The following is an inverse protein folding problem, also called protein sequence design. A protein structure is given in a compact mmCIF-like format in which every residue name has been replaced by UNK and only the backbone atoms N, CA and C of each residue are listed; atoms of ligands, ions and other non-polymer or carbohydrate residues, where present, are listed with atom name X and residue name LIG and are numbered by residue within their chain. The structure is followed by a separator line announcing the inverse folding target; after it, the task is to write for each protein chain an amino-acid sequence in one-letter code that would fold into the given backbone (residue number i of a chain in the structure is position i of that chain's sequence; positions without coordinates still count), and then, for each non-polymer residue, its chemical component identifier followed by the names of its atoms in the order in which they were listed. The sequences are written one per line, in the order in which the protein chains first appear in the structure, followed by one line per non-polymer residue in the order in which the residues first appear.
data_IF_329016741139
#
_entry.id   IF_329016741139
#
_cell.length_a   1.000
_cell.length_b   1.000
_cell.length_c   1.000
_cell.angle_alpha   90.00
_cell.angle_beta   90.00
_cell.angle_gamma   90.00
#
_symmetry.space_group_name_H-M   'P 1'
#
loop_
_entity.id
_entity.type
_entity.pdbx_description
1 polymer ?
#
# COMPACT_ATOMS: atom_id res chain seq x y z
N UNK A 1 19.88 -16.34 15.42
CA UNK A 1 19.01 -15.72 16.43
C UNK A 1 17.43 -15.42 15.05
N UNK A 2 16.66 -16.11 14.87
CA UNK A 2 15.23 -14.98 14.24
C UNK A 2 15.09 -13.63 15.26
N UNK A 3 15.79 -12.57 14.43
CA UNK A 3 15.42 -10.85 15.11
C UNK A 3 13.86 -11.47 15.65
N UNK A 4 13.18 -11.10 16.45
CA UNK A 4 11.88 -10.94 16.49
C UNK A 4 11.02 -9.81 15.71
N UNK A 5 10.89 -10.27 14.48
CA UNK A 5 10.15 -9.32 13.44
C UNK A 5 9.43 -8.41 14.46
N UNK A 6 9.24 -6.76 14.20
CA UNK A 6 8.94 -6.28 14.52
C UNK A 6 7.13 -6.15 14.41
N UNK A 7 6.23 -5.81 14.93
CA UNK A 7 4.87 -5.72 14.65
C UNK A 7 4.40 -4.39 13.35
N UNK A 8 3.88 -4.95 11.90
CA UNK A 8 3.66 -4.20 10.87
C UNK A 8 1.98 -3.42 11.43
N UNK A 9 1.80 -2.36 10.81
CA UNK A 9 0.66 -1.78 10.76
C UNK A 9 0.18 -1.52 9.18
N UNK A 10 -1.06 -2.07 8.71
CA UNK A 10 -1.35 -1.37 7.12
C UNK A 10 -2.41 -0.51 7.79
N UNK A 11 -2.39 0.76 7.26
CA UNK A 11 -3.04 1.85 7.28
C UNK A 11 -4.50 1.97 6.04
N UNK A 12 -5.84 1.53 6.42
CA UNK A 12 -6.11 1.17 5.25
C UNK A 12 -7.14 0.08 4.76
N UNK A 13 -7.80 -0.52 5.52
CA UNK A 13 -8.76 -2.13 5.15
C UNK A 13 -9.77 -2.00 3.96
N UNK A 14 -8.59 -1.50 2.51
CA UNK A 14 -9.58 -1.61 1.67
C UNK A 14 -9.16 -2.72 0.60
N UNK A 15 -9.68 -2.98 -0.23
CA UNK A 15 -8.79 -4.31 -0.92
C UNK A 15 -7.50 -4.72 -0.86
N UNK A 16 -6.90 -3.74 -1.12
CA UNK A 16 -5.34 -3.33 -1.38
C UNK A 16 -4.52 -3.38 -0.31
N UNK A 17 -5.19 -2.61 0.95
CA UNK A 17 -4.27 -2.63 2.27
C UNK A 17 -4.23 -3.97 2.72
N UNK A 18 -5.78 -4.62 2.88
CA UNK A 18 -6.37 -6.17 2.93
C UNK A 18 -5.07 -7.36 2.63
N UNK A 19 -5.22 -6.90 0.78
CA UNK A 19 -4.14 -7.92 0.59
C UNK A 19 -2.68 -7.52 0.93
N UNK A 20 -2.07 -6.23 0.92
CA UNK A 20 -0.88 -6.37 1.97
C UNK A 20 -0.85 -6.62 3.47
N UNK A 21 -1.68 -6.76 4.20
CA UNK A 21 -2.01 -7.25 5.26
C UNK A 21 -2.04 -8.40 5.59
N UNK A 22 -2.36 -9.23 4.48
CA UNK A 22 -2.37 -10.47 4.06
C UNK A 22 -0.99 -11.54 4.05
N UNK A 23 -0.45 -10.45 3.20
CA UNK A 23 0.75 -10.44 2.58
C UNK A 23 1.90 -10.53 3.70
N UNK A 24 2.06 -9.63 5.06
CA UNK A 24 3.09 -9.46 5.62
C UNK A 24 2.72 -10.43 6.69
N UNK A 25 1.27 -10.62 7.04
CA UNK A 25 1.25 -11.65 8.47
C UNK A 25 1.62 -13.19 7.79
N UNK A 26 1.73 -12.82 6.12
CA UNK A 26 2.22 -14.76 5.96
C UNK A 26 3.76 -14.32 6.25
N UNK A 27 4.84 -13.80 5.89
CA UNK A 27 5.99 -13.43 6.39
C UNK A 27 6.35 -13.50 8.51
N UNK A 28 5.33 -12.98 8.70
CA UNK A 28 5.50 -12.63 10.25
C UNK A 28 4.53 -13.83 11.24
N UNK A 29 4.91 -15.29 11.26
CA UNK A 29 4.14 -15.99 11.56
C UNK A 29 4.43 -16.12 13.54
N UNK A 30 5.55 -15.42 13.41
CA UNK A 30 5.98 -15.31 14.84
C UNK A 30 5.23 -13.91 15.79
N UNK A 31 4.72 -12.94 14.56
CA UNK A 31 3.90 -11.61 15.84
C UNK A 31 2.94 -11.16 15.09
N UNK A 32 1.94 -10.25 15.43
CA UNK A 32 0.61 -9.26 14.73
C UNK A 32 1.19 -8.44 13.87
N UNK A 33 0.34 -9.09 12.41
CA UNK A 33 -0.08 -7.26 11.79
C UNK A 33 -1.39 -6.87 11.76
N UNK A 34 -1.14 -5.32 11.91
CA UNK A 34 -2.67 -4.66 12.47
C UNK A 34 -3.12 -4.21 10.85
N UNK A 35 -4.48 -4.45 10.93
CA UNK A 35 -5.05 -4.22 9.67
C UNK A 35 -5.73 -2.73 10.30
N UNK A 36 -6.22 -2.20 10.14
CA UNK A 36 -6.16 -0.54 10.21
C UNK A 36 -7.54 -0.17 9.37
N UNK A 37 -8.64 0.40 9.81
CA UNK A 37 -9.80 1.22 9.89
C UNK A 37 -10.31 2.41 10.64
N UNK A 38 -10.27 3.33 9.74
CA UNK A 38 -11.45 4.74 10.40
C UNK A 38 -12.79 4.08 11.19
N UNK A 39 -13.23 3.04 10.34
CA UNK A 39 -14.73 3.03 10.79
C UNK A 39 -14.49 1.51 11.96
N UNK A 40 -14.71 1.50 13.35
CA UNK A 40 -14.76 0.85 14.09
C UNK A 40 -15.95 -0.89 13.97
N UNK A 41 -16.72 -0.49 13.19
CA UNK A 41 -17.75 -1.49 12.81
C UNK A 41 -17.26 -2.19 11.78
N UNK A 42 -16.53 -1.67 10.44
CA UNK A 42 -15.74 -2.22 9.98
C UNK A 42 -14.64 -3.49 10.40
N UNK A 43 -13.90 -2.74 11.12
CA UNK A 43 -12.75 -3.36 11.99
C UNK A 43 -13.53 -4.90 12.82
N UNK A 44 -14.61 -4.60 13.49
CA UNK A 44 -15.18 -5.49 14.39
C UNK A 44 -15.93 -6.95 13.52
N UNK A 45 -16.28 -6.13 12.83
CA UNK A 45 -16.61 -7.42 11.57
C UNK A 45 -15.62 -8.11 10.34
N UNK A 46 -14.83 -7.15 10.45
CA UNK A 46 -13.21 -7.95 9.82
C UNK A 46 -12.78 -9.26 10.81
N UNK A 47 -12.74 -8.92 11.98
CA UNK A 47 -12.11 -9.20 13.04
C UNK A 47 -13.15 -10.73 13.44
N UNK A 48 -14.36 -10.49 13.19
CA UNK A 48 -14.83 -11.28 13.81
C UNK A 48 -14.89 -12.53 12.63
N UNK A 49 -15.40 -12.01 11.56
CA UNK A 49 -15.60 -12.70 10.68
C UNK A 49 -14.78 -13.50 9.75
N UNK A 50 -13.07 -13.23 10.26
CA UNK A 50 -11.82 -13.33 9.69
C UNK A 50 -11.93 -12.69 8.06
N UNK A 51 -12.62 -12.34 7.79
CA UNK A 51 -12.93 -11.62 6.38
C UNK A 51 -13.06 -10.51 5.94
N UNK A 52 -12.65 -10.03 5.20
CA UNK A 52 -12.95 -8.44 4.87
C UNK A 52 -13.96 -8.58 3.47
N UNK A 53 -15.27 -8.76 4.19
CA UNK A 53 -15.94 -9.48 2.74
C UNK A 53 -16.89 -7.92 2.14
N UNK A 54 -16.53 -7.03 2.77
CA UNK A 54 -17.06 -5.40 1.83
C UNK A 54 -15.78 -5.32 0.94
N UNK A 55 -14.36 -5.49 0.59
CA UNK A 55 -13.26 -4.99 -0.04
C UNK A 55 -12.71 -5.98 -0.68
N UNK A 56 -12.71 -7.26 0.09
CA UNK A 56 -12.00 -8.33 -0.53
C UNK A 56 -12.76 -9.95 -0.34
N UNK A 57 -13.96 -9.96 -0.68
CA UNK A 57 -14.70 -11.11 -0.64
C UNK A 57 -13.91 -12.30 -0.80
N UNK A 58 -14.43 -13.74 -0.06
CA UNK A 58 -13.90 -15.03 -0.47
C UNK A 58 -12.62 -15.37 -0.19
N UNK A 59 -11.69 -14.32 0.66
CA UNK A 59 -10.23 -14.59 1.59
C UNK A 59 -10.53 -14.51 2.97
N UNK A 60 -9.89 -15.75 3.71
CA UNK A 60 -9.71 -15.76 5.14
C UNK A 60 -8.34 -15.13 5.51
N UNK A 61 -8.46 -14.22 6.77
CA UNK A 61 -7.71 -13.67 7.05
C UNK A 61 -6.76 -14.52 7.79
N UNK A 62 -5.19 -14.58 7.75
CA UNK A 62 -4.33 -15.35 8.89
C UNK A 62 -4.49 -15.06 10.46
N UNK A 63 -4.46 -16.48 11.36
CA UNK A 63 -4.85 -15.93 12.23
C UNK A 63 -4.11 -14.60 13.27
N UNK A 64 -3.00 -14.62 12.44
CA UNK A 64 -2.30 -13.41 13.66
C UNK A 64 -2.14 -11.77 12.84
N UNK A 65 -3.36 -11.55 11.87
CA UNK A 65 -3.31 -10.82 11.40
C UNK A 65 -4.98 -9.97 12.28
N UNK A 66 -4.68 -8.64 13.21
CA UNK A 66 -5.79 -8.30 13.73
C UNK A 66 -6.42 -7.18 13.12
N UNK A 67 -7.73 -7.05 12.88
CA UNK A 67 -8.51 -5.99 12.23
C UNK A 67 -8.61 -4.92 13.78
N UNK A 68 -8.28 -3.41 13.26
CA UNK A 68 -8.15 -2.48 14.61
C UNK A 68 -8.46 -1.01 14.14
N UNK A 69 -9.43 -0.23 15.27
CA UNK A 69 -9.86 0.96 14.77
C UNK A 69 -9.08 1.76 15.44
N UNK A 70 -8.40 1.46 16.49
CA UNK A 70 -7.36 2.63 17.59
C UNK A 70 -6.12 2.55 17.19
N UNK A 71 -5.97 3.72 16.49
CA UNK A 71 -4.96 3.95 15.74
C UNK A 71 -4.00 4.39 16.66
N UNK A 72 -4.22 4.91 17.65
CA UNK A 72 -2.96 5.47 18.64
C UNK A 72 -2.50 4.03 19.13
N UNK A 73 -3.19 3.02 19.72
CA UNK A 73 -2.46 2.13 19.87
C UNK A 73 -1.73 0.85 19.02
N UNK A 74 -1.88 0.93 17.15
CA UNK A 74 -1.24 0.99 16.70
C UNK A 74 -0.04 1.83 16.41
N UNK A 75 0.48 3.04 16.97
CA UNK A 75 1.29 3.49 16.66
C UNK A 75 2.29 3.06 17.92
N UNK A 76 2.06 2.76 18.88
CA UNK A 76 3.16 2.64 19.81
C UNK A 76 3.05 0.77 19.60
N UNK A 77 2.62 0.55 19.11
CA UNK A 77 3.58 -1.02 19.05
C UNK A 77 4.14 -1.23 17.72
N UNK A 78 3.64 -0.74 16.60
CA UNK A 78 4.12 -0.67 15.62
C UNK A 78 5.26 -0.50 15.00
N UNK A 79 6.61 -1.02 14.48
CA UNK A 79 7.61 -0.56 14.31
C UNK A 79 7.68 -0.01 12.49
N UNK A 80 6.99 -0.58 12.09
CA UNK A 80 6.75 -0.19 10.31
C UNK A 80 5.32 0.10 10.24
N UNK A 81 5.26 1.37 9.43
CA UNK A 81 3.55 1.76 9.37
C UNK A 81 3.60 1.94 7.61
N UNK A 82 3.06 0.83 7.04
CA UNK A 82 2.00 1.56 5.06
C UNK A 82 1.12 1.58 5.12
N UNK A 83 0.47 2.74 4.75
CA UNK A 83 -0.32 3.60 4.39
C UNK A 83 -0.51 3.14 3.09
N UNK A 84 -2.44 2.79 2.93
CA UNK A 84 -2.54 2.10 1.84
C UNK A 84 -4.40 2.32 2.11
N UNK A 85 -4.78 3.72 2.15
CA UNK A 85 -5.63 4.43 1.86
C UNK A 85 -5.76 5.22 0.29
N UNK A 86 -6.70 5.69 0.15
CA UNK A 86 -7.18 6.33 -1.40
C UNK A 86 -6.06 8.02 -1.04
N UNK A 87 -5.88 8.56 -1.98
CA UNK A 87 -5.20 9.67 -1.98
C UNK A 87 -5.72 10.55 -1.44
N UNK A 88 -7.03 10.97 -1.67
CA UNK A 88 -7.56 12.19 -1.17
C UNK A 88 -7.85 11.97 0.36
N UNK A 89 -7.51 11.11 1.04
CA UNK A 89 -7.36 10.35 3.08
C UNK A 89 -5.97 10.74 2.89
N UNK A 90 -4.58 10.63 1.99
CA UNK A 90 -3.53 10.43 2.68
C UNK A 90 -2.70 11.63 3.54
N UNK A 91 -3.20 12.87 2.92
CA UNK A 91 -3.09 13.62 3.92
C UNK A 91 -3.55 13.58 5.66
N UNK A 92 -4.60 13.62 5.39
CA UNK A 92 -5.34 13.17 7.01
C UNK A 92 -5.16 12.20 7.59
N UNK A 93 -4.50 11.31 7.22
CA UNK A 93 -3.63 9.99 7.94
C UNK A 93 -2.25 10.81 8.52
N UNK A 94 -1.39 11.33 8.17
CA UNK A 94 -0.13 11.97 8.36
C UNK A 94 -0.47 12.98 9.35
N UNK A 95 -1.45 14.05 9.16
CA UNK A 95 -1.73 14.80 10.10
C UNK A 95 -2.88 13.88 11.08
N UNK A 96 -2.82 13.05 11.25
CA UNK A 96 -3.70 11.94 12.50
C UNK A 96 -2.25 11.63 13.15
N UNK A 97 -1.17 11.03 12.23
CA UNK A 97 0.10 10.43 12.11
C UNK A 97 0.74 11.32 13.39
N UNK A 98 0.90 12.67 12.74
CA UNK A 98 1.69 14.04 13.17
C UNK A 98 0.85 14.40 14.68
N UNK A 99 -0.34 14.23 14.89
CA UNK A 99 -0.41 14.82 16.26
C UNK A 99 -0.98 14.01 17.37
N UNK A 100 -0.09 12.68 16.90
CA UNK A 100 -0.17 11.29 17.92
C UNK A 100 1.72 11.81 19.14
N UNK A 101 2.16 13.01 18.28
CA UNK A 101 3.47 13.05 18.94
C UNK A 101 4.48 11.93 18.93
N UNK A 102 4.19 10.74 18.61
CA UNK A 102 5.15 9.70 19.02
C UNK A 102 6.01 9.62 17.22
N UNK A 103 7.40 9.74 17.36
CA UNK A 103 8.67 9.57 16.41
C UNK A 103 8.25 8.60 15.66
N UNK A 104 8.27 8.91 14.01
CA UNK A 104 8.49 7.76 13.44
C UNK A 104 9.55 7.37 12.60
N UNK A 105 10.59 6.06 12.13
CA UNK A 105 11.37 5.81 12.00
C UNK A 105 11.58 6.01 10.20
N UNK A 106 9.94 6.32 9.83
CA UNK A 106 10.39 6.10 8.27
C UNK A 106 8.67 5.54 8.07
N UNK A 107 8.46 6.24 6.49
CA UNK A 107 6.70 6.12 6.43
C UNK A 107 6.74 5.27 4.78
N UNK A 108 6.06 4.60 4.92
CA UNK A 108 5.70 3.49 3.72
C UNK A 108 4.49 3.94 2.82
N UNK A 109 4.03 3.91 1.98
CA UNK A 109 2.59 4.10 1.31
C UNK A 109 2.95 2.94 -0.12
N UNK A 110 1.27 2.51 -0.43
CA UNK A 110 0.88 1.62 -1.56
C UNK A 110 -0.05 3.05 -2.27
N UNK A 111 -0.54 3.86 -1.80
CA UNK A 111 -1.06 5.10 -2.09
C UNK A 111 -1.22 5.21 -3.61
N UNK A 112 -2.18 5.11 -4.31
CA UNK A 112 -2.13 5.56 -5.95
C UNK A 112 -2.78 6.83 -6.28
N UNK A 113 -2.09 8.06 -6.74
CA UNK A 113 -2.79 9.26 -7.23
C UNK A 113 -2.12 10.35 -6.66
N UNK A 114 -2.29 11.34 -7.11
CA UNK A 114 -1.95 12.88 -7.10
C UNK A 114 -2.70 12.94 -5.91
N UNK A 115 -2.51 14.31 -4.51
CA UNK A 115 -3.15 14.84 -3.67
C UNK A 115 -4.49 15.45 -4.52
N UNK A 116 -5.46 15.45 -4.29
CA UNK A 116 -7.13 16.33 -5.20
C UNK A 116 -6.27 17.74 -4.63
N UNK A 117 -7.07 18.50 -5.13
CA UNK A 117 -6.62 20.14 -4.74
C UNK A 117 -5.43 20.93 -5.68
N UNK A 118 -4.40 20.24 -4.79
CA UNK A 118 -2.84 20.93 -4.95
C UNK A 118 -2.31 20.05 -6.21
N UNK A 119 -2.52 18.57 -6.50
CA UNK A 119 -1.72 17.89 -7.30
C UNK A 119 -0.31 17.30 -6.82
N UNK A 120 0.08 17.59 -5.75
CA UNK A 120 1.11 17.04 -4.89
C UNK A 120 1.19 15.80 -4.93
N UNK A 121 2.29 15.07 -5.59
CA UNK A 121 2.48 13.50 -5.28
C UNK A 121 2.78 13.08 -4.41
N UNK A 122 2.53 11.98 -3.63
CA UNK A 122 2.52 11.65 -1.89
C UNK A 122 3.65 11.95 -1.23
N UNK A 123 5.17 11.62 -1.79
CA UNK A 123 6.13 12.08 -0.59
C UNK A 123 6.34 13.37 -0.71
N UNK A 124 5.83 14.64 -1.47
CA UNK A 124 5.53 15.97 -1.59
C UNK A 124 4.60 15.98 0.03
N UNK A 125 3.79 15.07 -0.13
CA UNK A 125 2.84 15.67 1.18
C UNK A 125 3.15 15.14 2.46
N UNK A 126 4.10 13.71 2.53
CA UNK A 126 4.74 13.95 3.46
C UNK A 126 5.76 14.71 3.96
N UNK A 127 6.56 15.45 3.11
CA UNK A 127 7.04 16.77 3.61
C UNK A 127 6.44 17.64 3.58
N UNK A 128 5.50 18.06 3.25
CA UNK A 128 4.68 19.44 3.81
C UNK A 128 3.83 18.93 5.10
N UNK A 129 3.89 17.60 5.61
CA UNK A 129 2.70 17.39 6.72
C UNK A 129 4.15 16.92 7.95
N UNK A 130 4.98 16.65 7.67
CA UNK A 130 5.56 16.00 8.38
C UNK A 130 7.18 16.14 8.24
N UNK A 131 8.54 15.45 8.11
CA UNK A 131 9.70 16.29 8.18
C UNK A 131 10.32 15.57 6.86
N UNK A 132 11.01 16.50 5.85
CA UNK A 132 11.27 16.82 4.35
C UNK A 132 12.50 15.77 4.42
N UNK A 133 13.04 15.38 5.32
CA UNK A 133 14.19 14.12 5.57
C UNK A 133 14.21 13.08 6.10
N UNK A 134 12.54 12.97 6.82
CA UNK A 134 12.19 11.39 6.57
C UNK A 134 12.15 10.28 5.63
N UNK A 135 12.88 9.13 6.15
CA UNK A 135 12.49 7.82 5.38
C UNK A 135 11.31 7.79 4.78
N UNK A 136 11.37 7.51 3.41
CA UNK A 136 10.19 7.34 2.60
C UNK A 136 10.26 6.11 2.10
N UNK A 137 9.51 5.22 1.48
CA UNK A 137 9.37 4.64 0.67
C UNK A 137 7.84 4.24 -0.35
N UNK A 138 7.99 3.65 -0.90
CA UNK A 138 6.53 3.99 -2.61
C UNK A 138 6.62 2.74 -2.72
N UNK A 139 5.23 1.50 -2.79
CA UNK A 139 4.77 0.59 -2.94
C UNK A 139 4.25 0.72 -4.64
N UNK A 140 4.78 0.31 -5.50
CA UNK A 140 3.63 -0.09 -6.43
C UNK A 140 3.91 -0.75 -7.58
N UNK A 141 3.12 -1.60 -8.43
CA UNK A 141 3.11 -2.01 -9.36
C UNK A 141 2.03 -2.90 -9.73
N UNK A 142 2.02 -4.09 -10.91
CA UNK A 142 0.53 -4.74 -11.58
C UNK A 142 0.13 -5.95 -10.32
N UNK A 143 -0.45 -4.91 -9.13
CA UNK A 143 -0.27 -6.20 -8.43
C UNK A 143 -2.20 -6.36 -7.97
N UNK A 144 -3.04 -6.83 -8.37
CA UNK A 144 -4.48 -6.75 -8.44
C UNK A 144 -4.40 -8.18 -6.53
N UNK A 145 -5.30 -6.91 -5.91
CA UNK A 145 -5.15 -7.84 -4.79
C UNK A 145 -5.98 -8.81 -4.31
N UNK A 146 -6.81 -9.36 -5.19
CA UNK A 146 -7.35 -10.70 -4.86
C UNK A 146 -5.96 -11.62 -5.37
N UNK A 147 -5.50 -11.46 -6.33
CA UNK A 147 -4.13 -12.34 -6.73
C UNK A 147 -3.26 -11.98 -6.09
N UNK A 148 -3.00 -11.41 -5.61
CA UNK A 148 -1.90 -11.14 -3.94
C UNK A 148 -2.58 -12.22 -2.54
N UNK A 149 -3.74 -11.60 -2.38
CA UNK A 149 -4.47 -12.28 -1.63
C UNK A 149 -4.75 -13.72 -1.68
N UNK A 150 -4.71 -14.50 -2.63
CA UNK A 150 -4.81 -15.71 -3.04
C UNK A 150 -2.89 -16.33 -3.01
N UNK A 151 -2.22 -15.55 -2.51
CA UNK A 151 -1.04 -16.51 -2.84
C UNK A 151 -0.44 -16.65 -4.22
N UNK A 152 -1.17 -15.80 -5.50
CA UNK A 152 -0.22 -15.78 -7.04
C UNK A 152 0.74 -15.21 -6.66
N UNK A 153 2.13 -15.56 -7.82
CA UNK A 153 3.17 -14.81 -7.94
C UNK A 153 2.85 -13.66 -8.28
N UNK A 154 2.88 -12.70 -7.42
CA UNK A 154 2.85 -11.61 -8.09
C UNK A 154 4.64 -10.44 -7.66
N UNK A 155 4.90 -9.58 -8.27
CA UNK A 155 6.13 -8.74 -8.71
C UNK A 155 5.54 -6.95 -8.12
N UNK A 156 6.10 -7.01 -7.29
CA UNK A 156 6.32 -5.00 -7.08
C UNK A 156 7.51 -4.34 -7.03
N UNK A 157 7.91 -3.26 -7.28
CA UNK A 157 8.28 -1.98 -6.61
C UNK A 157 8.18 -1.50 -5.50
N UNK A 158 9.71 -1.14 -5.00
CA UNK A 158 9.67 -0.72 -3.33
C UNK A 158 10.61 0.61 -3.70
N UNK A 159 9.91 2.13 -4.28
CA UNK A 159 11.26 2.52 -3.97
C UNK A 159 11.23 3.63 -2.91
N UNK A 160 12.43 3.91 -2.34
CA UNK A 160 12.78 4.50 -1.63
C UNK A 160 14.52 5.19 -1.10
N UNK A 161 13.93 6.52 -0.72
CA UNK A 161 14.92 7.61 -0.43
C UNK A 161 15.97 7.03 0.81
N UNK A 162 15.71 5.89 1.26
CA UNK A 162 16.74 5.31 2.88
C UNK A 162 16.82 3.91 1.87
N UNK A 163 17.80 3.51 1.91
CA UNK A 163 18.31 2.01 1.50
C UNK A 163 18.47 1.04 3.02
N UNK A 164 18.08 1.83 4.18
CA UNK A 164 18.29 0.95 5.63
C UNK A 164 16.68 0.59 5.76
N UNK A 165 15.31 1.75 5.39
CA UNK A 165 14.06 1.79 5.57
C UNK A 165 13.37 0.72 4.58
N UNK A 166 14.41 0.41 2.94
CA UNK A 166 13.62 -0.21 2.05
C UNK A 166 13.61 -1.71 2.63
N UNK A 167 15.06 -1.95 3.17
CA UNK A 167 15.48 -3.40 3.44
C UNK A 167 14.75 -3.55 4.56
N UNK A 168 13.99 -2.99 5.91
CA UNK A 168 12.92 -2.97 6.63
C UNK A 168 11.88 -4.12 6.14
N UNK A 169 10.96 -2.64 5.04
CA UNK A 169 9.49 -2.89 4.05
C UNK A 169 9.90 -4.38 3.24
N UNK A 170 11.12 -4.48 2.33
CA UNK A 170 11.69 -6.00 1.54
C UNK A 170 10.99 -7.05 2.50
N UNK A 171 12.00 -7.07 3.64
CA UNK A 171 11.70 -7.92 4.52
C UNK A 171 10.53 -8.64 5.53
N UNK A 172 10.20 -7.35 5.74
CA UNK A 172 8.53 -7.48 5.84
C UNK A 172 7.65 -7.89 5.17
N UNK A 173 7.81 -8.28 3.55
CA UNK A 173 6.61 -8.29 2.47
C UNK A 173 7.25 -9.49 1.42
N UNK A 174 8.42 -9.73 1.93
CA UNK A 174 9.08 -10.38 0.37
C UNK A 174 8.87 -11.83 0.77
N UNK A 175 8.98 -13.06 -0.01
CA UNK A 175 8.30 -14.19 0.03
C UNK A 175 8.22 -15.02 -1.00
N UNK A 176 8.14 -16.13 -1.51
CA UNK A 176 8.27 -17.10 -2.31
C UNK A 176 7.26 -16.32 -3.36
N UNK A 177 5.82 -15.90 -2.95
CA UNK A 177 4.98 -15.44 -4.06
C UNK A 177 5.05 -14.13 -4.09
N UNK A 178 5.27 -13.44 -3.58
CA UNK A 178 5.55 -11.81 -3.32
C UNK A 178 6.90 -11.15 -3.68
N UNK A 179 7.46 -11.29 -4.64
CA UNK A 179 8.66 -10.68 -4.94
C UNK A 179 8.68 -9.25 -5.09
N UNK A 180 9.10 -8.57 -4.14
CA UNK A 180 9.89 -7.21 -3.97
C UNK A 180 11.20 -6.72 -5.00
N UNK A 181 10.90 -5.89 -5.83
CA UNK A 181 12.14 -5.37 -6.37
C UNK A 181 12.57 -3.95 -5.82
N UNK A 182 13.76 -3.35 -5.74
CA UNK A 182 13.95 -2.06 -4.83
C UNK A 182 14.61 -1.36 -6.13
N UNK A 183 13.72 0.20 -6.13
CA UNK A 183 14.41 1.24 -6.73
C UNK A 183 14.43 2.12 -5.73
N UNK A 184 15.44 3.32 -6.05
CA UNK A 184 15.59 4.89 -5.73
C UNK A 184 14.86 6.01 -6.46
N UNK A 185 13.92 5.21 -7.54
CA UNK A 185 13.10 6.44 -8.34
C UNK A 185 11.77 6.62 -7.47
N UNK A 186 11.73 7.43 -6.56
CA UNK A 186 10.45 7.53 -5.88
C UNK A 186 9.44 8.12 -6.79
N UNK A 187 10.27 9.48 -7.87
CA UNK A 187 9.14 10.05 -8.21
C UNK A 187 8.80 9.41 -9.49
N UNK A 188 9.29 8.61 -10.08
CA UNK A 188 9.08 7.54 -11.26
C UNK A 188 8.18 6.53 -10.73
N UNK A 189 8.18 5.77 -9.57
CA UNK A 189 7.33 4.84 -9.35
C UNK A 189 5.57 5.38 -8.69
N UNK A 190 6.09 6.32 -8.10
CA UNK A 190 4.62 7.59 -7.78
C UNK A 190 3.89 7.76 -8.74
N UNK A 191 4.51 8.61 -9.77
CA UNK A 191 3.95 9.08 -11.44
C UNK A 191 3.57 7.76 -12.18
N UNK A 192 4.11 6.53 -12.16
CA UNK A 192 3.90 5.64 -12.60
C UNK A 192 2.37 4.86 -12.57
N UNK A 193 2.81 4.74 -11.06
CA UNK A 193 1.47 3.93 -10.11
C UNK A 193 0.02 5.02 -10.29
N UNK A 194 0.40 6.12 -10.34
CA UNK A 194 -1.10 7.61 -11.03
C UNK A 194 -1.39 7.36 -12.50
N UNK A 195 -0.36 7.32 -13.34
CA UNK A 195 -0.90 7.86 -14.52
C UNK A 195 -1.40 6.32 -15.03
N UNK A 196 -1.30 4.57 -14.73
CA UNK A 196 -1.53 4.04 -15.50
C UNK A 196 -2.96 3.68 -14.86
N UNK A 197 -3.60 4.48 -13.90
CA UNK A 197 -4.95 4.60 -13.80
C UNK A 197 -6.11 5.34 -15.27
N UNK A 198 -5.24 6.49 -15.88
CA UNK A 198 -6.28 7.29 -16.58
C UNK A 198 -5.54 6.60 -17.80
N UNK A 199 -4.56 5.59 -18.06
CA UNK A 199 -4.26 4.74 -19.59
C UNK A 199 -5.38 3.15 -19.00
N UNK A 200 -5.83 2.84 -18.08
CA UNK A 200 -6.78 2.28 -17.56
C UNK A 200 -8.20 2.95 -18.39
N UNK A 201 -8.09 3.72 -18.00
CA UNK A 201 -9.31 4.37 -18.63
C UNK A 201 -9.68 4.44 -20.02
N UNK A 202 -8.62 5.35 -20.65
CA UNK A 202 -8.53 5.28 -22.09
C UNK A 202 -8.44 3.93 -22.52
N UNK A 203 -7.64 2.82 -22.22
CA UNK A 203 -8.01 1.56 -22.36
C UNK A 203 -9.26 1.29 -22.67
N UNK A 204 -10.05 1.37 -21.18
CA UNK A 204 -11.74 0.60 -21.40
C UNK A 204 -12.78 1.33 -22.49
N UNK A 205 -11.81 2.60 -22.58
CA UNK A 205 -13.06 3.38 -23.36
C UNK A 205 -12.71 2.85 -24.84
N UNK A 206 -11.97 2.42 -25.33
CA UNK A 206 -11.12 1.98 -26.42
C UNK A 206 -11.93 0.11 -26.61
N UNK A 207 -11.81 -0.42 -25.24
CA UNK A 207 -12.06 -1.53 -25.29
C UNK A 207 -14.45 -1.15 -25.75
N UNK A 208 -14.77 -0.55 -25.19
CA UNK A 208 -16.10 -0.12 -25.02
C UNK A 208 -16.72 0.12 -26.99
N UNK A 209 -15.42 0.92 -27.44
CA UNK A 209 -15.57 0.98 -28.73
C UNK A 209 -15.47 0.05 -29.92
N UNK A 210 -15.39 -1.09 -29.07
CA UNK A 210 -15.24 -2.32 -29.98
C UNK A 210 -13.91 -2.17 -30.63
N UNK A 211 -12.79 -1.49 -30.18
CA UNK A 211 -11.26 -1.75 -30.80
C UNK A 211 -10.76 -2.95 -29.97
N UNK A 212 -9.36 -3.64 -30.84
CA UNK A 212 -8.99 -4.84 -30.34
C UNK A 212 -7.42 -4.17 -30.05
N UNK A 213 -6.93 -5.54 -29.73
CA UNK A 213 -5.17 -5.68 -29.52
C UNK A 213 -4.44 -4.60 -30.11
N UNK A 214 -4.51 -4.22 -31.19
CA UNK A 214 -3.70 -2.99 -31.69
C UNK A 214 -3.51 -1.85 -31.34
N UNK A 215 -5.18 -1.84 -31.43
CA UNK A 215 -5.40 0.09 -30.44
C UNK A 215 -4.90 -0.23 -29.00
N UNK A 216 -5.39 -1.16 -28.47
CA UNK A 216 -4.71 -1.70 -26.83
C UNK A 216 -3.49 -1.07 -26.69
N UNK A 217 -2.41 -2.20 -27.77
CA UNK A 217 -1.44 -1.94 -27.75
C UNK A 217 -0.62 -0.50 -28.07
N UNK A 218 -1.23 -0.07 -28.78
CA UNK A 218 -0.92 1.76 -29.17
C UNK A 218 -1.10 2.36 -28.36
N UNK A 219 -2.20 2.29 -27.60
CA UNK A 219 -2.67 3.17 -26.26
C UNK A 219 -1.77 2.90 -25.11
N UNK A 220 -1.23 1.71 -24.91
CA UNK A 220 -0.43 1.49 -24.03
C UNK A 220 1.19 2.02 -24.18
N UNK A 221 1.77 2.15 -25.85
CA UNK A 221 3.12 2.23 -25.89
C UNK A 221 2.94 3.68 -25.86
N UNK A 222 1.91 4.57 -26.35
CA UNK A 222 2.00 6.03 -26.39
C UNK A 222 2.10 6.50 -24.83
N UNK A 223 0.97 5.87 -24.35
CA UNK A 223 0.74 6.71 -22.91
C UNK A 223 2.04 5.83 -21.93
N UNK A 224 2.99 5.37 -21.90
CA UNK A 224 4.36 5.05 -21.58
C UNK A 224 5.11 5.99 -21.89
N UNK A 225 4.84 6.51 -23.21
CA UNK A 225 5.86 7.52 -23.55
C UNK A 225 5.56 8.70 -23.03
N UNK A 226 4.59 9.00 -22.93
CA UNK A 226 3.90 10.09 -22.21
C UNK A 226 3.91 10.72 -20.18
N UNK A 227 4.75 9.15 -20.04
CA UNK A 227 5.58 9.20 -18.51
C UNK A 227 7.20 9.21 -18.54
#
# INVERSE_FOLDING_TARGET
MPSSRKPVAILGAGSWGTALAITAARTHQDNHVFLWDHDPVHCEKIQTSRENNRYLPGISLPENLIAIADLERIIETAAEIIIAVPSHAFRSILQTLKSTGHPLAGLTWATKGLEPQTGLLMHQVVSDELDDNMPIAVLSGPTFAKEVAQGLPTAITLASSSEHHAQKIISSLHSVYFRVYQSQDVIGVELGGSIKNILAIATGISDGLGFSANTRAALITRGLNEM
#
